data_IF_653306825191
#
_entry.id   IF_653306825191
#
_cell.length_a   1.000
_cell.length_b   1.000
_cell.length_c   1.000
_cell.angle_alpha   90.00
_cell.angle_beta   90.00
_cell.angle_gamma   90.00
#
_symmetry.space_group_name_H-M   'P 1'
#
loop_
_entity.id
_entity.type
_entity.pdbx_description
1 polymer ?
#
# COMPACT_ATOMS: atom_id res chain seq x y z
N UNK A 1 -14.29 3.97 -33.76
CA UNK A 1 -13.44 4.62 -32.73
C UNK A 1 -14.17 4.87 -31.11
N UNK A 2 -13.62 3.79 -30.41
CA UNK A 2 -14.10 4.06 -29.39
C UNK A 2 -13.83 4.51 -28.05
N UNK A 3 -13.57 5.56 -27.83
CA UNK A 3 -12.62 6.63 -26.83
C UNK A 3 -12.71 6.02 -26.18
N UNK A 4 -12.45 4.79 -25.47
CA UNK A 4 -12.21 4.31 -23.89
C UNK A 4 -10.89 5.34 -23.31
N UNK A 5 -11.66 6.61 -22.54
CA UNK A 5 -10.89 7.25 -21.39
C UNK A 5 -10.79 6.17 -20.54
N UNK A 6 -9.28 5.97 -20.89
CA UNK A 6 -8.75 5.10 -19.68
C UNK A 6 -8.18 6.33 -18.46
N UNK A 7 -8.67 5.48 -17.35
CA UNK A 7 -8.63 6.73 -16.61
C UNK A 7 -7.01 6.78 -15.78
N UNK A 8 -6.54 7.87 -16.20
CA UNK A 8 -5.36 8.59 -16.04
C UNK A 8 -5.08 8.62 -14.43
N UNK A 9 -4.68 7.92 -13.62
CA UNK A 9 -4.03 8.13 -12.59
C UNK A 9 -3.23 8.89 -12.06
N UNK A 10 -3.21 9.75 -11.17
CA UNK A 10 -1.96 11.20 -11.25
C UNK A 10 -0.65 10.61 -10.80
N UNK A 11 -0.84 9.18 -9.80
CA UNK A 11 0.39 8.65 -9.21
C UNK A 11 -0.03 6.81 -9.06
N UNK A 12 0.77 6.52 -8.96
CA UNK A 12 1.44 5.06 -8.34
C UNK A 12 0.40 4.87 -6.85
N UNK A 13 0.45 5.24 -5.84
CA UNK A 13 -0.15 5.53 -4.97
C UNK A 13 -1.58 5.66 -5.01
N UNK A 14 -2.16 6.65 -5.99
CA UNK A 14 -3.40 6.67 -5.95
C UNK A 14 -4.12 5.37 -7.02
N UNK A 15 -3.29 4.72 -7.28
CA UNK A 15 -3.65 3.52 -8.29
C UNK A 15 -4.26 2.80 -7.63
N UNK A 16 -2.98 2.57 -6.83
CA UNK A 16 -3.44 1.57 -5.47
C UNK A 16 -4.45 1.47 -4.71
N UNK A 17 -4.54 2.69 -4.05
CA UNK A 17 -5.52 2.86 -3.72
C UNK A 17 -6.93 2.66 -4.03
N UNK A 18 -7.02 3.53 -4.92
CA UNK A 18 -8.22 3.17 -5.91
C UNK A 18 -8.44 1.36 -6.30
N UNK A 19 -7.56 0.88 -6.74
CA UNK A 19 -7.25 -0.67 -6.87
C UNK A 19 -7.72 -1.37 -5.92
N UNK A 20 -7.19 -1.15 -5.00
CA UNK A 20 -7.47 -1.95 -3.38
C UNK A 20 -8.91 -1.56 -2.40
N UNK A 21 -9.25 -0.09 -3.08
CA UNK A 21 -10.87 -0.07 -2.54
C UNK A 21 -11.61 -0.79 -3.89
N UNK A 22 -11.63 -0.76 -4.60
CA UNK A 22 -12.48 -1.10 -5.72
C UNK A 22 -12.46 -3.39 -5.86
N UNK A 23 -11.49 -3.81 -5.53
CA UNK A 23 -11.18 -4.82 -4.43
C UNK A 23 -12.46 -5.21 -3.67
N UNK A 24 -12.15 -4.19 -2.58
CA UNK A 24 -13.19 -4.60 -1.72
C UNK A 24 -15.00 -4.48 -1.42
N UNK A 25 -15.22 -3.64 -2.86
CA UNK A 25 -16.43 -3.27 -3.17
C UNK A 25 -17.13 -4.47 -3.85
N UNK A 26 -18.49 -4.53 -3.60
CA UNK A 26 -18.99 -5.59 -4.03
C UNK A 26 -19.76 -5.08 -5.59
N UNK A 27 -19.53 -5.64 -6.60
CA UNK A 27 -19.96 -5.29 -8.15
C UNK A 27 -21.49 -4.71 -8.14
N UNK A 28 -22.25 -5.26 -7.33
CA UNK A 28 -23.34 -5.01 -7.24
C UNK A 28 -24.13 -3.60 -6.47
N UNK A 29 -23.26 -2.80 -5.41
CA UNK A 29 -23.79 -2.47 -4.43
C UNK A 29 -23.77 -0.79 -4.71
N UNK A 30 -23.49 -0.64 -6.08
CA UNK A 30 -22.27 0.85 -6.13
C UNK A 30 -23.53 2.08 -7.11
N UNK A 31 -24.69 2.42 -6.56
CA UNK A 31 -25.73 3.31 -7.66
C UNK A 31 -25.51 4.46 -6.92
N UNK A 32 -24.30 4.82 -5.55
CA UNK A 32 -24.54 6.19 -4.74
C UNK A 32 -23.33 6.60 -4.45
N UNK A 33 -22.30 5.89 -3.91
CA UNK A 33 -21.20 5.84 -3.65
C UNK A 33 -19.71 6.55 -4.35
N UNK A 34 -19.88 6.20 -5.56
CA UNK A 34 -18.52 7.10 -6.26
C UNK A 34 -18.57 8.29 -6.18
N UNK A 35 -19.48 9.08 -5.65
CA UNK A 35 -19.57 11.04 -5.51
C UNK A 35 -19.68 11.31 -4.36
N UNK A 36 -19.26 10.16 -3.15
CA UNK A 36 -19.30 10.64 -1.46
C UNK A 36 -17.95 10.35 -1.01
N UNK A 37 -17.33 9.61 -2.14
CA UNK A 37 -15.41 9.06 -1.52
C UNK A 37 -14.55 9.67 -2.43
N UNK A 38 -15.07 10.72 -3.05
CA UNK A 38 -14.21 11.79 -4.17
C UNK A 38 -14.71 12.97 -4.16
N UNK A 39 -14.82 13.92 -3.12
CA UNK A 39 -15.06 15.36 -2.98
C UNK A 39 -13.87 15.69 -3.43
N UNK A 40 -14.43 16.54 -5.00
CA UNK A 40 -13.84 17.19 -5.32
C UNK A 40 -12.50 17.17 -5.97
N UNK A 41 -11.77 16.20 -6.55
CA UNK A 41 -10.46 15.90 -7.66
C UNK A 41 -10.70 15.08 -8.85
N UNK A 42 -11.25 15.76 -10.12
CA UNK A 42 -11.67 14.44 -11.10
C UNK A 42 -10.18 14.12 -11.93
N UNK A 43 -9.75 12.83 -11.07
CA UNK A 43 -8.51 12.35 -11.74
C UNK A 43 -8.89 10.92 -11.47
N UNK A 44 -9.89 10.40 -11.89
CA UNK A 44 -9.96 8.90 -11.37
C UNK A 44 -11.66 8.18 -12.05
N UNK A 45 -11.19 7.40 -12.94
CA UNK A 45 -13.18 6.56 -13.08
C UNK A 45 -13.22 7.13 -13.58
N UNK A 46 -13.47 8.63 -13.91
CA UNK A 46 -14.93 9.08 -14.76
C UNK A 46 -15.25 7.92 -16.31
N UNK A 47 -16.47 7.29 -16.25
CA UNK A 47 -16.94 6.89 -17.36
C UNK A 47 -17.14 5.29 -17.30
N UNK A 48 -16.40 4.49 -16.51
CA UNK A 48 -16.26 3.01 -16.17
C UNK A 48 -17.39 2.72 -15.34
N UNK A 49 -17.99 1.65 -16.60
CA UNK A 49 -18.82 0.40 -15.73
C UNK A 49 -18.54 -0.35 -14.41
N UNK A 50 -18.94 -0.53 -13.73
CA UNK A 50 -18.34 -1.64 -12.44
C UNK A 50 -17.43 -2.66 -13.46
N UNK A 51 -17.96 -3.43 -14.18
CA UNK A 51 -16.87 -4.84 -14.59
C UNK A 51 -15.92 -4.27 -15.36
N UNK A 52 -15.96 -3.12 -15.91
CA UNK A 52 -14.76 -2.28 -16.15
C UNK A 52 -13.91 -1.88 -15.32
N UNK A 53 -13.93 -1.03 -14.49
CA UNK A 53 -13.43 -0.74 -12.70
C UNK A 53 -12.78 -2.25 -12.49
N UNK A 54 -13.44 -3.55 -12.17
CA UNK A 54 -12.75 -4.31 -11.79
C UNK A 54 -12.06 -5.20 -12.59
N UNK A 55 -11.81 -4.88 -13.86
CA UNK A 55 -11.05 -5.27 -14.72
C UNK A 55 -9.83 -4.19 -14.89
N UNK A 56 -9.62 -3.24 -14.74
CA UNK A 56 -8.86 -2.29 -14.31
C UNK A 56 -7.90 -2.66 -13.12
N UNK A 57 -8.30 -2.76 -12.28
CA UNK A 57 -8.24 -3.04 -10.71
C UNK A 57 -7.07 -4.24 -11.14
N UNK A 58 -7.57 -5.32 -11.65
CA UNK A 58 -7.52 -6.82 -12.17
C UNK A 58 -5.56 -6.43 -12.81
N UNK A 59 -5.77 -5.65 -13.82
CA UNK A 59 -4.60 -4.69 -14.47
C UNK A 59 -4.20 -4.51 -13.50
N UNK A 60 -4.14 -3.37 -12.75
CA UNK A 60 -3.06 -2.85 -11.86
C UNK A 60 -2.35 -4.07 -10.91
N UNK A 61 -3.36 -5.16 -10.28
CA UNK A 61 -2.66 -5.91 -9.63
C UNK A 61 -1.77 -6.95 -10.41
N UNK A 62 -2.19 -7.13 -11.42
CA UNK A 62 -1.41 -8.29 -12.37
C UNK A 62 0.06 -7.62 -12.83
N UNK A 63 -0.12 -6.41 -12.85
CA UNK A 63 1.13 -5.33 -13.20
C UNK A 63 2.00 -5.77 -11.78
N UNK A 64 1.48 -5.41 -10.57
CA UNK A 64 2.10 -5.15 -9.27
C UNK A 64 2.77 -6.54 -9.36
N UNK A 65 2.15 -7.51 -9.24
CA UNK A 65 2.20 -8.91 -9.13
C UNK A 65 3.26 -9.19 -9.85
N UNK A 66 4.02 -9.22 -10.87
CA UNK A 66 4.89 -9.16 -12.33
C UNK A 66 6.11 -8.25 -11.79
N UNK A 67 5.92 -7.43 -11.30
CA UNK A 67 6.98 -6.55 -11.15
C UNK A 67 7.72 -6.30 -9.80
N UNK A 68 7.02 -6.55 -8.31
CA UNK A 68 7.40 -6.42 -7.19
C UNK A 68 7.52 -7.90 -7.20
N UNK A 69 9.06 -7.70 -6.38
CA UNK A 69 9.28 -8.39 -5.31
C UNK A 69 8.31 -9.21 -4.28
N UNK A 70 8.35 -10.35 -3.91
CA UNK A 70 7.36 -11.16 -2.68
C UNK A 70 7.52 -10.06 -1.50
N UNK A 71 8.63 -9.73 -1.22
CA UNK A 71 8.71 -8.67 -0.02
C UNK A 71 7.77 -7.35 -0.06
N UNK A 72 7.85 -7.08 -1.77
CA UNK A 72 7.07 -5.47 -2.10
C UNK A 72 5.69 -5.95 -2.35
N UNK A 73 5.26 -6.89 -2.43
CA UNK A 73 3.83 -7.73 -2.55
C UNK A 73 3.35 -7.59 -1.19
N UNK A 74 4.14 -8.17 -0.18
CA UNK A 74 4.22 -8.28 0.95
C UNK A 74 3.61 -6.91 1.59
N UNK A 75 4.26 -5.68 1.57
CA UNK A 75 4.02 -4.88 1.96
C UNK A 75 2.77 -4.21 1.37
N UNK A 76 2.68 -4.39 0.20
CA UNK A 76 1.30 -3.50 -0.52
C UNK A 76 0.18 -3.98 0.06
N UNK A 77 -0.18 -5.67 0.46
CA UNK A 77 -1.06 -6.10 0.71
C UNK A 77 -1.14 -5.78 2.17
N UNK A 78 -0.42 -5.69 2.77
CA UNK A 78 -0.73 -4.85 4.26
C UNK A 78 -0.82 -3.66 4.17
N UNK A 79 -0.41 -2.96 3.22
CA UNK A 79 -0.52 -1.45 3.76
C UNK A 79 -1.72 -0.79 2.98
N UNK A 80 -2.65 -1.56 1.78
CA UNK A 80 -3.07 -1.21 1.01
C UNK A 80 -4.36 -2.03 1.28
N UNK A 81 -4.22 -2.81 1.20
CA UNK A 81 -5.16 -3.94 1.11
C UNK A 81 -5.81 -4.49 2.86
N UNK A 82 -4.69 -4.14 3.94
CA UNK A 82 -4.78 -4.14 5.44
C UNK A 82 -5.24 -5.68 5.79
N UNK A 83 -4.38 -6.49 4.73
CA UNK A 83 -4.09 -8.05 5.10
C UNK A 83 -3.26 -8.29 5.88
N UNK A 84 -3.68 -9.64 6.48
CA UNK A 84 -2.38 -9.48 7.95
C UNK A 84 -1.77 -10.46 6.57
N UNK A 85 -2.05 -11.22 6.34
CA UNK A 85 -1.01 -12.25 5.38
C UNK A 85 0.48 -12.00 4.93
N UNK A 86 0.65 -10.57 4.62
CA UNK A 86 1.97 -10.31 4.53
C UNK A 86 2.76 -9.94 5.31
N UNK A 87 1.95 -9.56 7.07
CA UNK A 87 3.13 -9.01 8.37
C UNK A 87 4.31 -9.94 8.54
N UNK A 88 3.62 -11.70 7.98
CA UNK A 88 4.58 -12.58 8.87
C UNK A 88 6.46 -12.04 7.81
N UNK A 89 5.64 -12.03 6.41
CA UNK A 89 7.24 -11.69 5.63
C UNK A 89 8.31 -10.04 5.86
N UNK A 90 7.26 -8.94 6.28
CA UNK A 90 7.53 -8.31 7.04
C UNK A 90 8.21 -8.27 8.23
N UNK A 91 7.82 -8.65 8.76
CA UNK A 91 8.40 -9.05 10.49
C UNK A 91 10.14 -9.77 10.01
N UNK A 92 9.90 -10.54 8.99
CA UNK A 92 10.98 -11.58 9.17
C UNK A 92 12.05 -10.33 8.20
N UNK A 93 11.85 -10.08 7.72
CA UNK A 93 12.77 -8.74 6.85
C UNK A 93 13.12 -7.70 8.05
N UNK A 94 12.24 -6.99 8.97
CA UNK A 94 13.08 -6.18 10.02
C UNK A 94 13.40 -7.07 10.96
N UNK A 95 12.87 -8.13 11.70
CA UNK A 95 13.86 -8.98 12.33
C UNK A 95 15.43 -9.28 11.58
N UNK A 96 15.61 -9.94 10.27
CA UNK A 96 16.71 -9.48 9.97
C UNK A 96 18.01 -8.75 9.69
N UNK A 97 16.77 -6.98 9.64
CA UNK A 97 17.89 -5.52 9.57
C UNK A 97 17.76 -5.26 10.62
N UNK A 98 17.21 -5.67 12.08
CA UNK A 98 17.52 -4.80 12.88
C UNK A 98 18.40 -5.44 14.32
N UNK A 99 18.63 -7.14 13.41
CA UNK A 99 19.94 -7.76 14.17
C UNK A 99 19.64 -8.67 15.72
N UNK A 100 20.40 -9.62 15.75
CA UNK A 100 20.01 -10.56 16.52
C UNK A 100 19.80 -10.15 17.83
N UNK A 101 19.50 -8.79 18.14
CA UNK A 101 18.69 -8.64 19.53
C UNK A 101 17.09 -9.25 19.83
N UNK A 102 17.36 -10.29 20.73
CA UNK A 102 15.70 -11.07 20.98
C UNK A 102 14.50 -10.72 20.88
N UNK A 103 14.73 -9.43 19.54
CA UNK A 103 13.22 -9.15 19.53
C UNK A 103 11.89 -10.34 19.40
N UNK A 104 11.14 -10.37 20.31
CA UNK A 104 9.58 -11.08 20.32
C UNK A 104 8.84 -11.06 18.99
N UNK A 105 8.88 -11.50 18.06
CA UNK A 105 8.33 -11.34 16.55
C UNK A 105 6.82 -10.84 16.60
N UNK A 106 5.93 -10.80 17.65
CA UNK A 106 4.88 -9.80 18.08
C UNK A 106 5.21 -8.55 18.44
N UNK A 107 6.44 -8.11 18.78
CA UNK A 107 6.65 -6.74 18.70
C UNK A 107 6.73 -6.17 17.80
N UNK A 108 7.69 -6.64 16.66
CA UNK A 108 7.86 -5.99 15.58
C UNK A 108 6.68 -6.26 14.90
N UNK A 109 6.18 -7.42 15.02
CA UNK A 109 4.24 -7.36 14.48
C UNK A 109 3.47 -6.16 15.00
N UNK A 110 3.35 -5.72 15.52
CA UNK A 110 3.11 -4.34 16.33
C UNK A 110 3.66 -3.44 15.50
N UNK A 111 5.23 -2.97 15.51
CA UNK A 111 5.44 -2.12 15.02
C UNK A 111 5.15 -1.86 13.31
N UNK A 112 4.98 -3.25 12.57
CA UNK A 112 4.31 -3.24 11.32
C UNK A 112 3.12 -2.72 11.29
N UNK A 113 2.31 -3.17 11.76
CA UNK A 113 0.61 -2.76 11.98
C UNK A 113 0.98 -1.25 12.42
N UNK A 114 1.39 -0.81 13.34
CA UNK A 114 1.49 0.50 13.60
C UNK A 114 1.77 1.25 12.78
N UNK A 115 2.76 0.69 11.85
CA UNK A 115 3.15 1.64 10.54
C UNK A 115 1.60 1.93 9.50
N UNK A 116 1.57 0.54 9.47
CA UNK A 116 0.48 0.64 8.48
C UNK A 116 -1.02 1.09 8.71
N UNK A 117 -0.87 1.77 9.60
CA UNK A 117 -1.90 2.97 10.48
C UNK A 117 -3.00 1.98 11.39
N UNK A 118 -2.83 0.91 11.69
CA UNK A 118 -3.28 0.56 13.31
C UNK A 118 -3.07 1.53 14.61
N UNK A 119 -3.92 1.99 15.28
CA UNK A 119 -3.93 2.69 16.51
C UNK A 119 -2.55 1.58 17.59
N UNK A 120 -1.71 1.51 17.56
CA UNK A 120 -1.17 0.63 18.74
C UNK A 120 -0.13 1.50 19.46
N UNK A 121 -0.41 1.58 20.61
CA UNK A 121 0.06 2.82 21.82
C UNK A 121 1.60 2.11 21.77
N UNK A 122 2.65 3.09 21.91
CA UNK A 122 3.92 2.51 22.42
C UNK A 122 4.36 1.72 23.49
N UNK A 123 3.27 1.69 24.26
CA UNK A 123 3.28 1.13 25.62
C UNK A 123 2.64 -0.09 25.37
N UNK A 124 2.09 -0.93 24.82
CA UNK A 124 2.00 -2.25 24.10
C UNK A 124 2.85 -2.49 23.35
N UNK A 125 3.70 -1.92 22.81
CA UNK A 125 5.22 -2.12 21.36
C UNK A 125 6.22 -2.78 22.74
N UNK A 126 6.60 -1.85 23.75
CA UNK A 126 7.10 -2.15 24.56
C UNK A 126 6.57 -3.39 25.52
N UNK A 127 5.57 -3.58 25.73
CA UNK A 127 5.27 -5.00 26.44
C UNK A 127 5.82 -5.75 25.77
N UNK A 128 5.31 -5.98 25.06
CA UNK A 128 5.74 -7.17 23.51
C UNK A 128 7.45 -7.40 23.34
N UNK A 129 7.62 -6.38 23.07
CA UNK A 129 9.46 -6.24 22.56
C UNK A 129 10.08 -6.82 23.86
N UNK A 130 9.46 -6.41 25.17
CA UNK A 130 10.16 -6.63 26.63
C UNK A 130 11.18 -5.70 26.97
N UNK A 131 11.60 -4.19 26.33
CA UNK A 131 12.56 -3.41 26.21
C UNK A 131 11.98 -1.92 27.07
N UNK A 132 13.04 -1.07 27.57
CA UNK A 132 12.76 0.10 28.06
C UNK A 132 12.17 0.78 26.78
N UNK A 133 11.53 2.05 27.36
CA UNK A 133 10.40 2.69 26.57
C UNK A 133 11.40 3.75 25.46
N UNK A 134 12.47 3.70 25.84
CA UNK A 134 13.80 4.61 24.63
C UNK A 134 13.87 3.72 23.82
N UNK A 135 14.25 2.50 24.33
CA UNK A 135 14.95 1.99 23.13
C UNK A 135 13.63 1.85 22.25
N UNK A 136 12.02 1.13 22.37
CA UNK A 136 10.78 1.05 21.72
C UNK A 136 10.51 2.00 21.11
N UNK A 137 11.03 3.31 21.30
CA UNK A 137 10.72 4.46 20.48
C UNK A 137 12.23 4.74 19.72
N UNK A 138 13.37 3.78 19.77
CA UNK A 138 14.52 3.91 18.50
C UNK A 138 13.91 2.91 18.20
N UNK A 139 13.54 1.72 18.18
CA UNK A 139 13.14 0.83 17.29
C UNK A 139 12.06 0.94 16.45
N UNK A 140 11.08 1.42 16.98
CA UNK A 140 10.19 2.12 16.41
C UNK A 140 10.65 3.12 15.12
N UNK A 141 10.94 4.02 15.27
CA UNK A 141 12.21 4.73 14.40
C UNK A 141 12.76 4.03 13.38
N UNK A 142 13.75 3.00 14.01
CA UNK A 142 14.37 2.25 12.60
C UNK A 142 13.58 1.83 11.66
N UNK A 143 12.66 0.51 12.81
CA UNK A 143 11.73 0.00 12.00
C UNK A 143 11.01 0.89 10.77
N UNK A 144 10.32 1.54 11.19
CA UNK A 144 9.57 2.93 10.47
C UNK A 144 10.74 3.51 9.46
N UNK A 145 11.31 3.73 9.17
CA UNK A 145 12.89 4.37 8.50
C UNK A 145 13.08 3.24 7.21
N UNK A 146 13.37 1.69 7.83
CA UNK A 146 13.30 0.60 6.64
C UNK A 146 12.07 0.41 6.24
N UNK A 147 11.02 0.58 6.54
CA UNK A 147 9.57 0.64 6.12
C UNK A 147 9.15 1.38 5.11
N UNK A 148 9.96 2.94 5.33
CA UNK A 148 9.89 3.57 4.45
C UNK A 148 10.60 3.74 3.12
N UNK A 149 12.25 3.31 3.13
CA UNK A 149 12.86 2.62 2.49
C UNK A 149 12.39 1.88 1.37
N UNK A 150 11.15 0.74 1.63
CA UNK A 150 10.51 -0.49 0.75
C UNK A 150 9.82 -0.13 0.59
N UNK A 151 8.68 1.41 1.02
CA UNK A 151 7.52 2.19 0.84
C UNK A 151 7.93 2.53 -0.87
N UNK A 152 9.22 3.35 -0.73
CA UNK A 152 9.49 4.36 -1.51
C UNK A 152 10.14 3.42 -3.20
N UNK A 153 11.06 2.46 -2.39
CA UNK A 153 11.27 1.63 -3.55
C UNK A 153 10.07 0.45 -4.22
N UNK A 154 9.44 0.40 -3.61
CA UNK A 154 7.97 -0.27 -4.11
C UNK A 154 7.24 0.56 -4.84
N UNK A 155 6.91 2.17 -4.52
CA UNK A 155 6.39 3.12 -5.39
C UNK A 155 7.31 2.97 -6.69
N UNK A 156 8.20 3.13 -6.74
CA UNK A 156 9.38 3.88 -7.67
C UNK A 156 9.16 2.80 -8.67
N UNK A 157 9.76 1.36 -8.42
CA UNK A 157 9.44 0.63 -9.41
C UNK A 157 8.13 0.59 -10.05
N UNK A 158 6.46 0.47 -9.50
CA UNK A 158 5.24 0.65 -9.68
C UNK A 158 5.12 1.85 -11.05
N UNK A 159 5.69 2.80 -10.36
CA UNK A 159 5.18 3.74 -11.31
C UNK A 159 6.52 3.81 -12.29
N UNK A 160 7.00 3.76 -12.33
CA UNK A 160 7.97 3.33 -13.68
C UNK A 160 7.30 1.83 -14.97
N UNK A 161 6.31 1.12 -14.07
CA UNK A 161 5.85 0.18 -14.24
C UNK A 161 4.63 0.72 -15.00
N UNK A 162 3.80 1.57 -14.42
CA UNK A 162 2.62 1.89 -14.40
C UNK A 162 2.48 3.30 -15.66
N UNK A 163 4.15 3.86 -15.87
CA UNK A 163 4.48 4.79 -17.10
C UNK A 163 4.07 4.23 -17.69
N UNK A 164 4.97 3.00 -18.41
CA UNK A 164 5.27 2.29 -19.82
C UNK A 164 4.00 1.66 -20.02
N UNK A 165 3.02 1.07 -19.01
CA UNK A 165 1.48 0.28 -19.59
C UNK A 165 0.51 1.63 -19.82
N UNK A 166 1.01 2.57 -19.75
CA UNK A 166 0.23 3.90 -19.83
C UNK A 166 -0.85 4.16 -18.91
N UNK A 167 -1.05 3.79 -17.74
CA UNK A 167 -1.82 4.30 -16.66
C UNK A 167 -1.83 5.44 -15.71
N UNK A 168 -0.19 6.66 -15.64
CA UNK A 168 -0.15 7.66 -15.45
C UNK A 168 -0.27 8.57 -16.22
N UNK A 169 -0.98 9.96 -15.93
CA UNK A 169 -0.43 11.08 -16.22
C UNK A 169 1.03 11.27 -16.45
N UNK A 170 1.08 11.44 -17.70
CA UNK A 170 3.17 11.43 -18.16
C UNK A 170 2.87 12.96 -18.07
N UNK A 171 2.34 13.96 -17.62
CA UNK A 171 2.30 15.51 -16.99
C UNK A 171 3.20 15.97 -15.83
N UNK A 172 4.47 16.28 -16.17
CA UNK A 172 5.30 16.75 -14.43
C UNK A 172 4.62 18.24 -14.55
N UNK A 173 4.25 17.99 -13.20
CA UNK A 173 3.59 19.15 -12.45
C UNK A 173 4.47 20.45 -12.30
N UNK A 174 4.15 21.33 -12.93
CA UNK A 174 4.36 22.68 -13.43
C UNK A 174 4.46 22.95 -11.38
N UNK A 175 6.02 22.93 -11.77
CA UNK A 175 6.28 23.94 -10.17
C UNK A 175 5.59 25.68 -9.52
#
# INVERSE_FOLDING_TARGET
MIGNEQPIFRNAEHALRWAYLTRAMPIVARTQLSALAYGGSQGGATGLNGYERHAQAALIFSLAERVLNPLENAYLTVQYGRDSAGIDALVAYLVGQLGSGAYYRRGVAKLVRAYCGERIGISAIRYDLACRKTTALDLRKQAFDMLDVLHHKTIAVLEQAMILHQLLDSRPEPL
#
